data_IF_098152550760
#
_entry.id   IF_098152550760
#
_cell.length_a   1.000
_cell.length_b   1.000
_cell.length_c   1.000
_cell.angle_alpha   90.00
_cell.angle_beta   90.00
_cell.angle_gamma   90.00
#
_symmetry.space_group_name_H-M   'P 1'
#
loop_
_entity.id
_entity.type
_entity.pdbx_description
1 polymer ?
#
# COMPACT_ATOMS: atom_id res chain seq x y z
N UNK A 1 17.13 0.68 20.90
CA UNK A 1 18.44 1.26 19.85
C UNK A 1 17.87 1.05 18.30
N UNK A 2 18.47 2.23 17.83
CA UNK A 2 17.72 2.38 16.46
C UNK A 2 18.95 1.84 15.60
N UNK A 3 18.86 0.68 14.82
CA UNK A 3 19.77 0.08 13.68
C UNK A 3 19.86 0.82 12.96
N UNK A 4 21.50 1.97 12.84
CA UNK A 4 21.63 2.49 11.50
C UNK A 4 22.19 1.77 10.32
N UNK A 5 21.71 1.86 9.09
CA UNK A 5 22.34 1.27 7.81
C UNK A 5 23.12 2.44 7.48
N UNK A 6 24.62 2.25 7.35
CA UNK A 6 24.98 3.52 6.56
C UNK A 6 25.69 2.64 5.05
N UNK A 7 25.13 3.41 4.16
CA UNK A 7 25.01 2.99 2.57
C UNK A 7 26.33 3.49 2.12
N UNK A 8 27.28 4.13 3.18
CA UNK A 8 28.22 4.86 2.21
C UNK A 8 29.41 3.51 2.28
N UNK A 9 29.43 2.81 3.62
CA UNK A 9 30.10 2.14 4.12
C UNK A 9 29.62 0.58 3.41
N UNK A 10 28.64 0.36 2.88
CA UNK A 10 28.09 -1.00 2.31
C UNK A 10 29.27 -1.13 1.51
N UNK A 11 29.63 -3.07 1.44
CA UNK A 11 30.60 -3.28 0.34
C UNK A 11 30.17 -3.48 -1.17
N UNK A 12 30.39 -2.87 -2.10
CA UNK A 12 29.63 -3.16 -3.31
C UNK A 12 30.23 -4.30 -3.89
N UNK A 13 29.64 -5.12 -4.51
CA UNK A 13 29.02 -6.50 -5.22
C UNK A 13 29.23 -5.94 -6.72
N UNK A 14 29.39 -7.09 -7.09
CA UNK A 14 29.30 -6.93 -9.12
C UNK A 14 27.78 -7.45 -9.24
N UNK A 15 27.42 -8.79 -8.49
CA UNK A 15 26.37 -9.34 -8.77
C UNK A 15 25.83 -10.05 -7.16
N UNK A 16 24.95 -10.00 -6.88
CA UNK A 16 24.17 -11.04 -5.82
C UNK A 16 23.41 -11.81 -6.43
N UNK A 17 24.08 -12.81 -6.11
CA UNK A 17 23.10 -14.25 -6.56
C UNK A 17 22.12 -14.44 -5.66
N UNK A 18 20.69 -14.71 -6.12
CA UNK A 18 19.84 -14.64 -5.50
C UNK A 18 19.49 -15.93 -4.33
N UNK A 19 19.95 -16.92 -5.20
CA UNK A 19 20.54 -18.06 -4.26
C UNK A 19 21.17 -17.50 -2.61
N UNK A 20 22.10 -16.69 -2.83
CA UNK A 20 23.01 -16.12 -1.86
C UNK A 20 22.04 -15.61 -0.50
N UNK A 21 20.75 -15.17 -0.85
CA UNK A 21 19.92 -14.59 0.24
C UNK A 21 18.83 -15.04 0.17
N UNK A 22 18.12 -15.63 -0.54
CA UNK A 22 17.02 -16.32 -0.72
C UNK A 22 17.36 -18.04 -0.27
N UNK A 23 16.47 -18.32 0.56
CA UNK A 23 15.87 -20.19 0.83
C UNK A 23 15.36 -20.55 -0.65
N UNK A 24 15.39 -21.75 -0.70
CA UNK A 24 14.47 -22.35 -2.12
C UNK A 24 13.26 -21.89 -1.70
N UNK A 25 12.56 -20.88 -3.12
CA UNK A 25 11.49 -20.49 -2.75
C UNK A 25 9.89 -21.20 -3.48
N UNK A 26 9.22 -21.30 -2.62
CA UNK A 26 8.03 -21.98 -2.53
C UNK A 26 7.38 -21.36 -3.96
N UNK A 27 6.59 -22.20 -4.51
CA UNK A 27 5.87 -21.48 -6.30
C UNK A 27 4.03 -21.94 -5.69
N UNK A 28 3.56 -20.78 -5.81
CA UNK A 28 1.83 -20.76 -4.90
C UNK A 28 1.23 -20.45 -6.70
N UNK A 29 0.33 -21.55 -7.13
CA UNK A 29 -0.37 -21.32 -8.58
C UNK A 29 -1.48 -20.83 -7.67
N UNK A 30 -1.97 -19.73 -8.30
CA UNK A 30 -3.13 -19.41 -8.01
C UNK A 30 -4.26 -19.71 -9.24
N UNK A 31 -5.29 -20.18 -8.41
CA UNK A 31 -6.49 -20.02 -9.37
C UNK A 31 -6.78 -19.24 -9.90
N UNK A 32 -6.99 -19.63 -11.48
CA UNK A 32 -8.12 -17.98 -12.66
C UNK A 32 -8.89 -19.02 -13.05
N UNK A 33 -9.98 -18.01 -12.93
CA UNK A 33 -11.10 -18.15 -13.41
C UNK A 33 -12.19 -16.48 -13.63
N UNK A 34 -13.39 -16.09 -14.41
CA UNK A 34 -13.87 -15.05 -14.51
C UNK A 34 -13.93 -14.25 -13.25
N UNK A 35 -14.08 -14.93 -12.27
CA UNK A 35 -13.98 -13.88 -11.00
C UNK A 35 -13.00 -13.17 -10.58
N UNK A 36 -11.85 -14.13 -10.42
CA UNK A 36 -10.37 -13.87 -10.48
C UNK A 36 -9.35 -13.66 -10.95
N UNK A 37 -9.54 -12.66 -12.33
CA UNK A 37 -8.60 -12.68 -13.56
C UNK A 37 -7.61 -11.56 -12.68
N UNK A 38 -6.64 -11.64 -12.35
CA UNK A 38 -5.13 -10.85 -12.22
C UNK A 38 -4.86 -10.43 -13.83
N UNK A 39 -4.60 -8.87 -14.00
CA UNK A 39 -4.35 -8.70 -14.90
C UNK A 39 -2.58 -7.70 -14.99
N UNK A 40 -2.14 -6.82 -13.52
CA UNK A 40 -1.18 -6.37 -13.06
C UNK A 40 -1.61 -6.72 -11.49
N UNK A 41 0.18 -6.92 -10.80
CA UNK A 41 0.10 -7.04 -9.47
C UNK A 41 0.62 -5.97 -8.80
N UNK A 42 -0.13 -4.77 -7.96
CA UNK A 42 0.48 -3.40 -8.17
C UNK A 42 0.79 -4.01 -6.63
N UNK A 43 0.19 -4.75 -5.35
CA UNK A 43 0.63 -4.46 -4.41
C UNK A 43 0.51 -6.17 -3.68
N UNK A 44 1.10 -6.71 -2.99
CA UNK A 44 0.74 -7.89 -2.12
C UNK A 44 1.00 -8.10 -1.27
N UNK A 45 0.52 -8.84 -0.01
CA UNK A 45 1.02 -9.33 1.47
C UNK A 45 -0.07 -10.39 1.58
N UNK A 46 0.70 -11.14 2.68
CA UNK A 46 0.29 -12.16 3.46
C UNK A 46 -0.16 -12.00 5.09
N UNK A 47 -1.18 -12.24 5.12
CA UNK A 47 -1.32 -12.66 6.99
C UNK A 47 -2.31 -13.73 6.79
N UNK A 48 -2.14 -14.19 7.95
CA UNK A 48 -3.31 -15.29 8.52
C UNK A 48 -3.57 -16.77 7.17
N UNK A 49 -2.35 -16.85 6.55
CA UNK A 49 -2.28 -17.71 5.41
C UNK A 49 -2.74 -17.39 4.58
N UNK A 50 -3.59 -16.11 4.30
CA UNK A 50 -4.01 -15.46 3.03
C UNK A 50 -3.11 -15.28 2.38
N UNK A 51 -3.49 -15.06 0.69
CA UNK A 51 -2.88 -13.64 0.03
C UNK A 51 -3.23 -12.81 -0.56
N UNK A 52 -3.21 -11.59 -0.34
CA UNK A 52 -4.26 -10.20 -0.67
C UNK A 52 -3.36 -9.99 -1.67
N UNK A 53 -4.17 -10.24 -3.00
CA UNK A 53 -3.62 -8.89 -4.27
C UNK A 53 -4.16 -8.16 -4.93
N UNK A 54 -3.94 -6.79 -4.86
CA UNK A 54 -4.53 -5.95 -6.03
C UNK A 54 -3.94 -5.47 -6.90
N UNK A 55 -5.13 -5.56 -7.72
CA UNK A 55 -4.75 -5.23 -8.94
C UNK A 55 -5.06 -3.62 -9.81
N UNK A 56 -4.57 -2.82 -9.86
CA UNK A 56 -5.01 -1.44 -9.95
C UNK A 56 -5.53 -1.21 -11.65
N UNK A 57 -5.09 -2.29 -13.26
CA UNK A 57 -5.71 -2.23 -13.83
C UNK A 57 -7.11 -2.98 -14.07
N UNK A 58 -7.33 -3.78 -13.36
CA UNK A 58 -8.69 -4.35 -13.10
C UNK A 58 -9.04 -4.15 -11.72
N UNK A 59 -9.62 -3.04 -11.08
CA UNK A 59 -9.54 -2.40 -10.37
C UNK A 59 -9.85 -3.55 -8.93
N UNK A 60 -9.44 -3.91 -8.75
CA UNK A 60 -9.90 -5.25 -7.14
C UNK A 60 -8.91 -5.38 -6.42
N UNK A 61 -9.21 -5.95 -5.23
CA UNK A 61 -8.53 -6.74 -4.17
C UNK A 61 -8.99 -8.07 -3.79
N UNK A 62 -8.44 -9.19 -4.39
CA UNK A 62 -8.52 -10.44 -4.47
C UNK A 62 -7.82 -10.92 -3.19
N UNK A 63 -8.40 -11.72 -2.83
CA UNK A 63 -8.27 -12.76 -1.63
C UNK A 63 -8.01 -14.24 -1.68
N UNK A 64 -6.59 -14.78 -2.01
CA UNK A 64 -6.41 -16.14 -2.13
C UNK A 64 -6.30 -16.68 -1.00
N UNK A 65 -6.51 -18.25 -0.71
CA UNK A 65 -5.83 -18.67 0.14
C UNK A 65 -4.06 -19.23 0.40
N UNK A 66 -3.65 -20.02 1.08
CA UNK A 66 -2.35 -20.14 0.89
C UNK A 66 -1.92 -21.54 -0.06
N UNK A 67 -2.86 -21.98 -0.73
CA UNK A 67 -3.02 -23.45 -1.46
C UNK A 67 -3.19 -22.74 -3.11
N UNK A 68 -3.67 -21.22 -3.17
CA UNK A 68 -3.46 -20.52 -4.27
C UNK A 68 -4.99 -20.32 -5.02
N UNK A 69 -5.69 -21.60 -3.68
CA UNK A 69 -7.28 -21.49 -4.75
C UNK A 69 -7.97 -20.07 -4.05
N UNK A 70 -8.84 -19.49 -4.90
CA UNK A 70 -9.83 -18.01 -4.78
C UNK A 70 -10.57 -18.19 -3.87
N UNK A 71 -10.33 -16.94 -2.61
CA UNK A 71 -11.29 -17.25 -1.34
C UNK A 71 -12.64 -15.94 -1.92
N UNK A 72 -12.01 -14.94 -2.36
CA UNK A 72 -13.22 -13.81 -2.30
C UNK A 72 -12.32 -12.67 -2.86
N UNK A 73 -13.18 -11.49 -3.34
CA UNK A 73 -13.05 -10.20 -3.74
C UNK A 73 -13.07 -9.18 -2.24
N UNK A 74 -12.60 -8.21 -1.69
CA UNK A 74 -12.75 -7.25 -0.99
C UNK A 74 -13.12 -6.26 -1.50
N UNK A 75 -14.35 -5.64 -0.79
CA UNK A 75 -15.19 -4.27 -2.04
C UNK A 75 -15.14 -4.90 -3.22
N UNK A 76 -15.68 -3.73 -4.22
CA UNK A 76 -16.12 -3.17 -5.69
C UNK A 76 -15.53 -1.73 -5.99
N UNK A 77 -15.50 -2.01 -7.08
CA UNK A 77 -15.48 -0.47 -8.13
C UNK A 77 -16.80 0.26 -8.20
N UNK A 78 -16.96 1.41 -7.66
CA UNK A 78 -18.30 1.96 -7.85
C UNK A 78 -17.71 3.24 -7.20
N UNK A 79 -19.45 3.85 -6.73
CA UNK A 79 -19.64 4.91 -6.11
C UNK A 79 -20.59 5.36 -4.93
N UNK A 80 -20.80 3.76 -4.45
CA UNK A 80 -21.32 3.65 -3.39
C UNK A 80 -21.08 3.57 -2.06
N UNK A 81 -21.29 3.49 -1.02
CA UNK A 81 -21.02 3.43 0.40
C UNK A 81 -20.18 1.80 0.43
N UNK A 82 -18.70 2.37 0.69
CA UNK A 82 -17.91 1.24 0.93
C UNK A 82 -17.51 0.53 -0.48
N UNK A 83 -17.88 1.16 -1.38
CA UNK A 83 -17.09 0.79 -2.67
C UNK A 83 -15.42 1.91 -3.22
N UNK A 84 -15.09 1.47 -4.14
CA UNK A 84 -13.69 2.33 -4.52
C UNK A 84 -14.01 2.72 -5.75
N UNK A 85 -12.74 3.69 -6.13
CA UNK A 85 -12.87 3.84 -7.46
C UNK A 85 -11.55 3.47 -8.09
N UNK A 86 -10.39 4.03 -7.81
CA UNK A 86 -9.12 3.96 -8.26
C UNK A 86 -8.28 3.24 -7.01
N UNK A 87 -8.49 1.79 -6.43
CA UNK A 87 -7.44 1.26 -5.51
C UNK A 87 -6.20 1.10 -5.92
N UNK A 88 -4.92 1.63 -5.39
CA UNK A 88 -3.67 1.85 -5.60
C UNK A 88 -2.98 1.49 -4.63
N UNK A 89 -3.16 1.17 -3.14
CA UNK A 89 -2.50 0.57 -2.30
C UNK A 89 -3.16 -0.03 -1.26
N UNK A 90 -2.95 -0.93 0.01
CA UNK A 90 -3.72 -1.57 0.88
C UNK A 90 -2.19 -1.94 1.79
N UNK A 91 -2.84 -1.56 3.29
CA UNK A 91 -1.94 -2.05 4.66
C UNK A 91 -2.95 -2.95 5.41
N UNK A 92 -2.13 -3.76 6.21
CA UNK A 92 -3.03 -4.37 6.76
C UNK A 92 -2.53 -4.17 8.43
N UNK A 93 -3.59 -3.90 8.79
CA UNK A 93 -3.36 -3.79 10.59
C UNK A 93 -3.76 -5.06 11.16
N UNK A 94 -2.28 -5.68 11.81
CA UNK A 94 -1.99 -7.10 12.15
C UNK A 94 -2.71 -7.36 13.25
N UNK A 95 -2.95 -6.15 14.25
CA UNK A 95 -3.35 -6.04 15.62
C UNK A 95 -4.54 -6.67 15.66
N UNK A 96 -5.59 -5.53 15.05
CA UNK A 96 -7.02 -5.18 14.68
C UNK A 96 -7.65 -6.16 13.49
N UNK A 97 -7.17 -6.78 12.95
CA UNK A 97 -7.61 -7.59 12.01
C UNK A 97 -8.24 -6.56 10.56
N UNK A 98 -7.93 -5.46 10.39
CA UNK A 98 -8.55 -4.48 9.92
C UNK A 98 -7.74 -4.27 8.12
N UNK A 99 -8.24 -4.25 7.61
CA UNK A 99 -7.96 -3.93 6.07
C UNK A 99 -7.59 -2.22 5.55
N UNK A 100 -6.64 -2.14 5.13
CA UNK A 100 -6.56 -0.23 5.13
C UNK A 100 -6.57 0.08 3.27
N UNK A 101 -7.32 -0.02 2.46
CA UNK A 101 -7.46 0.19 1.14
C UNK A 101 -7.23 1.70 0.34
N UNK A 102 -6.42 1.92 -0.13
CA UNK A 102 -6.18 3.45 -0.65
C UNK A 102 -6.78 3.69 -1.92
N UNK A 103 -7.66 4.64 -2.20
CA UNK A 103 -8.30 5.13 -2.79
C UNK A 103 -7.56 6.35 -3.20
N UNK A 104 -6.83 6.44 -4.25
CA UNK A 104 -6.23 7.39 -4.78
C UNK A 104 -6.67 8.75 -5.21
N UNK A 105 -7.78 8.35 -6.11
CA UNK A 105 -8.53 9.43 -6.78
C UNK A 105 -9.71 9.82 -5.87
N UNK A 106 -9.85 9.07 -4.66
CA UNK A 106 -10.88 9.79 -3.23
C UNK A 106 -9.91 10.58 -2.19
N UNK A 107 -8.79 10.23 -2.65
CA UNK A 107 -8.05 10.48 -1.02
C UNK A 107 -8.52 9.82 -0.07
N UNK A 108 -8.90 8.56 0.15
CA UNK A 108 -9.49 8.10 0.96
C UNK A 108 -8.91 6.88 1.63
N UNK A 109 -8.92 6.32 2.69
CA UNK A 109 -8.43 5.19 3.10
C UNK A 109 -10.19 4.22 3.25
N UNK A 110 -10.71 3.18 2.83
CA UNK A 110 -11.71 2.28 2.94
C UNK A 110 -11.25 1.41 4.20
N UNK A 111 -11.94 0.75 5.32
CA UNK A 111 -11.43 0.02 6.09
C UNK A 111 -12.43 -1.36 6.06
N UNK A 112 -11.52 -2.52 5.95
CA UNK A 112 -12.46 -3.51 5.82
C UNK A 112 -11.88 -4.38 6.68
N UNK A 113 -13.00 -5.17 7.65
CA UNK A 113 -12.68 -6.58 7.83
C UNK A 113 -11.70 -7.34 7.89
N UNK A 114 -10.81 -7.82 8.45
CA UNK A 114 -10.14 -9.59 7.73
C UNK A 114 -11.01 -10.24 8.15
N UNK A 115 -11.71 -10.50 9.42
CA UNK A 115 -12.51 -11.21 9.81
C UNK A 115 -13.72 -11.84 9.21
N UNK A 116 -14.55 -11.01 8.67
CA UNK A 116 -15.98 -10.68 7.64
C UNK A 116 -15.66 -10.00 6.87
N UNK A 117 -14.39 -9.49 6.00
CA UNK A 117 -14.57 -8.90 4.67
C UNK A 117 -15.23 -7.44 4.13
N UNK A 118 -16.39 -7.70 5.34
CA UNK A 118 -17.16 -6.39 4.85
C UNK A 118 -16.50 -4.84 5.38
N UNK A 119 -16.81 -4.30 4.46
CA UNK A 119 -16.53 -2.58 4.72
C UNK A 119 -17.45 -2.44 6.45
N UNK A 120 -16.36 -1.28 6.83
CA UNK A 120 -16.49 -1.17 8.54
C UNK A 120 -16.53 0.99 8.02
N UNK A 121 -15.25 1.57 7.84
CA UNK A 121 -15.50 2.64 7.34
C UNK A 121 -14.82 3.20 6.26
N UNK A 122 -14.97 4.30 6.33
CA UNK A 122 -13.46 4.95 5.30
C UNK A 122 -13.28 6.13 6.35
N UNK A 123 -11.54 6.54 6.04
CA UNK A 123 -11.27 7.81 6.63
C UNK A 123 -10.79 8.56 5.41
N UNK A 124 -11.50 10.07 4.89
CA UNK A 124 -11.17 10.95 3.83
C UNK A 124 -9.89 11.96 4.51
N UNK A 125 -9.14 11.92 3.70
CA UNK A 125 -8.14 12.88 3.69
C UNK A 125 -8.15 14.19 3.21
N UNK A 126 -7.50 15.44 3.46
CA UNK A 126 -7.65 16.40 2.67
C UNK A 126 -7.02 16.29 1.00
N UNK A 127 -8.14 17.04 0.29
CA UNK A 127 -7.54 16.52 -1.19
C UNK A 127 -5.97 17.69 -1.10
N UNK A 128 -5.25 17.34 -1.39
CA UNK A 128 -3.99 18.28 -1.19
C UNK A 128 -3.38 18.41 -2.60
N UNK A 129 -4.37 18.64 -4.24
CA UNK A 129 -4.13 18.95 -5.39
C UNK A 129 -2.70 17.85 -5.88
N UNK A 130 -2.24 16.83 -5.01
CA UNK A 130 -1.70 15.87 -5.16
C UNK A 130 -2.29 14.37 -5.65
N UNK A 131 -1.94 13.59 -6.52
CA UNK A 131 -2.05 11.83 -6.24
C UNK A 131 -1.24 11.27 -5.60
N UNK A 132 -1.75 10.41 -4.75
CA UNK A 132 -1.34 9.97 -3.40
C UNK A 132 -1.38 8.13 -4.49
N UNK A 133 -0.36 7.64 -4.63
CA UNK A 133 -0.35 6.02 -4.83
C UNK A 133 -0.18 4.93 -3.50
N UNK A 134 0.83 5.51 -2.76
CA UNK A 134 1.12 4.35 -1.52
C UNK A 134 1.02 4.95 -0.24
N UNK A 135 0.29 4.17 0.11
CA UNK A 135 -0.14 4.36 1.54
C UNK A 135 0.65 2.94 2.59
N UNK A 136 1.18 3.59 4.21
CA UNK A 136 1.18 2.86 5.06
C UNK A 136 0.89 2.79 6.51
N UNK A 137 0.38 2.01 6.81
CA UNK A 137 -0.37 2.08 8.55
C UNK A 137 1.43 1.68 9.63
N UNK A 138 1.40 2.39 10.02
CA UNK A 138 1.94 2.07 11.47
C UNK A 138 1.51 3.37 12.76
N UNK A 139 1.38 2.05 13.46
CA UNK A 139 0.45 2.56 14.89
C UNK A 139 -0.69 2.76 14.24
N UNK A 140 -1.15 4.05 14.95
CA UNK A 140 -2.28 4.88 14.73
C UNK A 140 -2.36 6.15 13.15
N UNK A 141 -1.46 6.03 12.74
CA UNK A 141 -0.86 6.87 11.68
C UNK A 141 -0.71 6.43 10.21
N UNK A 142 -1.60 6.79 9.09
CA UNK A 142 -1.28 6.94 7.89
C UNK A 142 -0.48 7.88 7.30
N UNK A 143 0.90 6.81 6.74
CA UNK A 143 1.48 7.44 5.70
C UNK A 143 1.75 7.41 4.25
N UNK A 144 1.00 8.36 3.90
CA UNK A 144 1.17 8.41 2.51
C UNK A 144 2.02 9.31 1.41
N UNK A 145 2.13 9.01 0.72
CA UNK A 145 3.69 9.66 -0.63
C UNK A 145 2.70 10.74 -0.86
N UNK A 146 3.56 11.57 -1.71
CA UNK A 146 3.49 12.83 -2.48
C UNK A 146 3.92 12.81 -3.87
N UNK A 147 3.45 12.82 -4.68
CA UNK A 147 4.08 12.52 -6.23
C UNK A 147 4.03 14.03 -6.78
N UNK A 148 3.87 15.03 -6.21
CA UNK A 148 4.57 16.37 -6.60
C UNK A 148 4.84 16.51 -5.78
N UNK A 149 5.91 18.09 -5.67
CA UNK A 149 6.36 18.89 -4.51
C UNK A 149 6.02 19.99 -5.20
N UNK A 150 5.43 20.63 -3.83
CA UNK A 150 4.99 22.43 -3.94
C UNK A 150 5.79 22.38 -3.16
N UNK A 151 6.35 23.89 -3.13
CA UNK A 151 6.85 24.92 -2.69
C UNK A 151 6.03 25.62 -1.31
N UNK A 152 4.92 25.76 -1.67
CA UNK A 152 4.25 25.81 -0.45
C UNK A 152 3.44 24.77 0.65
N UNK A 153 3.71 23.69 0.16
CA UNK A 153 3.68 22.42 1.01
C UNK A 153 5.23 21.66 1.65
N UNK A 154 6.26 22.30 1.60
CA UNK A 154 7.69 22.59 2.23
C UNK A 154 8.39 21.53 1.66
N UNK A 155 8.00 20.50 0.77
CA UNK A 155 8.81 19.89 0.07
C UNK A 155 8.77 18.93 0.69
N UNK A 156 8.19 17.85 1.46
CA UNK A 156 7.94 16.80 2.30
C UNK A 156 7.57 15.50 1.23
N UNK A 157 8.00 14.31 1.26
CA UNK A 157 7.81 13.17 0.62
C UNK A 157 6.93 12.65 0.92
N UNK A 158 6.67 12.13 1.97
CA UNK A 158 5.57 11.56 3.01
C UNK A 158 4.39 12.86 4.03
N UNK A 159 3.56 12.12 3.93
CA UNK A 159 2.11 13.12 5.20
C UNK A 159 1.92 11.69 5.93
N UNK A 160 1.72 12.25 7.46
CA UNK A 160 1.41 11.73 8.44
C UNK A 160 -0.12 12.26 8.41
N UNK A 161 -0.92 11.19 8.62
CA UNK A 161 -2.08 11.33 8.87
C UNK A 161 -3.24 10.66 9.86
N UNK A 162 -4.13 11.20 10.79
CA UNK A 162 -4.69 10.77 11.40
C UNK A 162 -5.30 9.70 11.07
N UNK A 163 -5.09 8.08 11.85
CA UNK A 163 -6.42 7.15 10.84
C UNK A 163 -7.69 7.12 11.09
N UNK A 164 -7.96 7.79 12.50
CA UNK A 164 -9.55 8.26 12.91
C UNK A 164 -10.29 9.40 12.39
N UNK A 165 -9.13 10.60 12.03
CA UNK A 165 -10.07 11.75 11.80
C UNK A 165 -9.77 12.43 10.27
N UNK A 166 -8.78 11.92 9.48
CA UNK A 166 -8.11 11.81 8.55
C UNK A 166 -7.70 13.52 8.57
N UNK A 167 -7.29 13.62 9.71
CA UNK A 167 -6.13 15.18 9.35
C UNK A 167 -4.71 14.69 9.36
N UNK A 168 -4.20 15.64 8.59
CA UNK A 168 -3.08 15.55 8.56
C UNK A 168 -1.96 16.07 10.06
N UNK A 169 -0.99 15.00 10.45
CA UNK A 169 -0.96 15.61 11.87
C UNK A 169 0.92 15.93 11.33
N UNK A 170 1.57 15.26 10.14
CA UNK A 170 2.78 15.99 10.12
C UNK A 170 3.43 15.62 9.09
N UNK A 171 4.35 15.73 8.76
CA UNK A 171 5.22 16.09 7.03
C UNK A 171 6.57 15.36 7.02
N UNK A 172 6.93 13.98 6.97
CA UNK A 172 7.92 13.73 6.79
C UNK A 172 8.85 13.90 5.63
N UNK A 173 10.36 13.02 5.94
CA UNK A 173 11.17 13.52 4.39
C UNK A 173 11.28 14.33 3.60
N UNK A 174 11.58 15.58 3.84
CA UNK A 174 11.68 16.47 3.44
C UNK A 174 12.99 16.53 2.39
N UNK A 175 12.60 16.57 1.23
CA UNK A 175 13.34 16.86 -0.41
C UNK A 175 14.18 18.24 -0.31
N UNK A 176 14.94 18.63 0.34
CA UNK A 176 15.91 20.09 0.18
C UNK A 176 16.52 20.25 -1.32
N UNK A 177 16.86 19.23 -2.12
CA UNK A 177 17.43 19.50 -2.93
C UNK A 177 16.77 18.59 -4.44
N UNK A 178 15.09 18.72 -4.43
CA UNK A 178 14.89 17.98 -5.60
C UNK A 178 14.52 18.78 -6.74
N UNK A 179 15.37 18.02 -7.68
CA UNK A 179 14.73 19.15 -9.23
C UNK A 179 13.71 18.71 -9.24
N UNK A 180 12.97 20.39 -9.77
CA UNK A 180 11.61 20.24 -10.32
C UNK A 180 11.50 19.18 -10.94
N UNK A 181 10.71 18.69 -10.88
CA UNK A 181 10.21 17.49 -12.85
C UNK A 181 10.48 16.36 -12.50
N UNK A 182 10.57 15.38 -11.66
CA UNK A 182 10.51 13.66 -11.39
C UNK A 182 9.56 13.85 -10.61
N UNK A 183 8.32 13.18 -10.99
CA UNK A 183 7.71 12.33 -10.04
C UNK A 183 7.81 10.78 -9.59
N UNK A 184 8.24 10.85 -8.48
CA UNK A 184 8.60 9.97 -7.45
C UNK A 184 7.50 8.83 -6.69
N UNK A 185 6.96 8.10 -7.50
CA UNK A 185 6.31 7.40 -6.70
C UNK A 185 7.37 6.33 -5.70
N UNK A 186 7.68 6.46 -4.31
CA UNK A 186 7.93 5.65 -3.35
C UNK A 186 7.58 4.63 -2.97
N UNK A 187 7.33 3.95 -3.67
CA UNK A 187 7.03 2.15 -3.22
C UNK A 187 7.92 1.92 -2.06
N UNK A 188 7.30 2.01 -0.81
CA UNK A 188 7.69 0.82 0.40
C UNK A 188 7.45 -0.13 0.13
N UNK A 189 8.84 -1.08 0.06
CA UNK A 189 8.62 -2.16 -0.42
C UNK A 189 8.66 -3.01 1.34
N UNK A 190 7.30 -3.52 1.08
CA UNK A 190 7.33 -4.35 2.22
C UNK A 190 7.27 -3.98 3.57
N UNK A 191 5.83 -4.48 4.05
CA UNK A 191 5.68 -4.31 5.49
C UNK A 191 5.76 -5.95 6.09
N UNK A 192 7.26 -5.79 7.00
CA UNK A 192 7.48 -7.07 7.57
C UNK A 192 6.67 -7.67 8.88
#
# INVERSE_FOLDING_TARGET
>A
DIEVIDIDKAKREKALLYSSILEEPDVIVLETNPECIIQDVSAIDIYEGNIYILDDELPALYVFRRDGSFLRRIGHQGRGHGEYREPSDFSIDRENGILYLWDGALCMAHKYSLRTYEYLSSVRTKRSGYQSFCMQLVGDKLYVNRTSLDADAGNYLLMEIDEKTGVQTDSCLKADDYNRGWNFALRLPFSF
#
